data_IF_052849535568
#
_entry.id   IF_052849535568
#
_cell.length_a   1.000
_cell.length_b   1.000
_cell.length_c   1.000
_cell.angle_alpha   90.00
_cell.angle_beta   90.00
_cell.angle_gamma   90.00
#
_symmetry.space_group_name_H-M   'P 1'
#
loop_
_entity.id
_entity.type
_entity.pdbx_description
1 polymer ?
#
# COMPACT_ATOMS: atom_id res chain seq x y z
N UNK A 1 25.90 18.60 -1.00
CA UNK A 1 26.58 17.11 -1.04
C UNK A 1 26.30 15.83 0.46
N UNK A 2 25.91 16.54 1.36
CA UNK A 2 25.14 15.59 2.17
C UNK A 2 23.82 15.08 1.95
N UNK A 3 23.01 15.82 1.87
CA UNK A 3 21.46 15.08 1.72
C UNK A 3 21.45 14.72 0.77
N UNK A 4 21.77 14.87 -1.09
CA UNK A 4 21.61 14.07 -1.86
C UNK A 4 21.98 12.70 -1.92
N UNK A 5 23.00 12.27 -1.16
CA UNK A 5 24.01 11.01 -0.52
C UNK A 5 23.05 10.20 -0.05
N UNK A 6 22.41 11.36 0.86
CA UNK A 6 21.41 10.29 1.82
C UNK A 6 20.01 9.84 0.93
N UNK A 7 19.86 10.49 0.30
CA UNK A 7 18.60 10.02 -0.79
C UNK A 7 18.71 9.00 -1.63
N UNK A 8 19.82 9.46 -2.01
CA UNK A 8 20.08 8.03 -3.23
C UNK A 8 20.83 6.54 -1.99
N UNK A 9 20.93 6.72 -0.76
CA UNK A 9 21.05 5.86 0.01
C UNK A 9 19.71 5.42 0.47
N UNK A 10 18.66 5.66 0.43
CA UNK A 10 17.35 5.41 0.58
C UNK A 10 16.59 5.27 -0.50
N UNK A 11 17.03 5.46 -1.86
CA UNK A 11 16.69 5.12 -2.97
C UNK A 11 16.97 3.36 -3.06
N UNK A 12 17.84 3.00 -2.88
CA UNK A 12 19.15 2.05 -3.25
C UNK A 12 18.41 0.88 -1.64
N UNK A 13 18.64 1.53 -0.74
CA UNK A 13 17.43 0.40 0.42
C UNK A 13 16.10 0.04 -0.24
N UNK A 14 15.84 1.02 -0.60
CA UNK A 14 13.86 1.16 -1.38
C UNK A 14 13.98 -0.08 -2.34
N UNK A 15 15.24 -0.74 -3.41
CA UNK A 15 15.44 -1.16 -4.12
C UNK A 15 15.43 -2.40 -3.52
N UNK A 16 16.55 -2.94 -2.71
CA UNK A 16 17.09 -3.82 -1.69
C UNK A 16 16.02 -4.36 -1.17
N UNK A 17 14.36 -3.72 -0.41
CA UNK A 17 13.67 -4.19 -0.21
C UNK A 17 12.76 -5.12 -1.26
N UNK A 18 12.92 -4.12 -2.24
CA UNK A 18 11.81 -4.26 -3.55
C UNK A 18 12.17 -5.41 -4.17
N UNK A 19 13.68 -5.95 -4.05
CA UNK A 19 14.05 -7.53 -4.42
C UNK A 19 13.51 -8.61 -3.90
N UNK A 20 13.54 -8.36 -2.28
CA UNK A 20 13.30 -8.99 -1.36
C UNK A 20 12.23 -9.40 -1.15
N UNK A 21 10.93 -8.37 -1.15
CA UNK A 21 10.23 -8.54 -1.07
C UNK A 21 9.37 -9.59 -2.38
N UNK A 22 10.32 -9.38 -3.81
CA UNK A 22 9.62 -9.85 -4.60
C UNK A 22 10.12 -11.54 -4.52
N UNK A 23 10.78 -11.95 -4.01
CA UNK A 23 11.57 -13.07 -3.58
C UNK A 23 10.70 -13.78 -2.85
N UNK A 24 10.58 -13.06 -1.48
CA UNK A 24 9.25 -13.56 -0.73
C UNK A 24 8.04 -13.85 -1.49
N UNK A 25 7.48 -13.21 -1.93
CA UNK A 25 6.35 -12.89 -2.49
C UNK A 25 6.43 -14.40 -3.40
N UNK A 26 7.31 -14.46 -4.06
CA UNK A 26 7.54 -15.54 -5.01
C UNK A 26 7.13 -17.12 -4.25
N UNK A 27 7.59 -17.39 -3.04
CA UNK A 27 8.13 -17.96 -2.51
C UNK A 27 6.76 -18.64 -1.68
N UNK A 28 6.09 -17.07 -1.31
CA UNK A 28 4.84 -17.50 -0.75
C UNK A 28 3.38 -18.50 -1.90
N UNK A 29 3.88 -17.34 -2.97
CA UNK A 29 2.54 -17.71 -4.09
C UNK A 29 2.88 -19.51 -4.57
N UNK A 30 4.47 -20.07 -4.60
CA UNK A 30 4.91 -21.25 -4.68
C UNK A 30 4.28 -22.00 -4.12
N UNK A 31 4.11 -21.93 -2.70
CA UNK A 31 3.62 -22.50 -1.52
C UNK A 31 1.81 -22.46 -1.79
N UNK A 32 1.31 -21.78 -2.19
CA UNK A 32 -0.39 -21.84 -2.16
C UNK A 32 -0.38 -22.74 -3.01
N UNK A 33 0.14 -22.44 -4.58
CA UNK A 33 -0.06 -23.55 -5.56
C UNK A 33 0.08 -24.68 -5.30
N UNK A 34 1.65 -25.22 -5.09
CA UNK A 34 1.93 -26.43 -4.15
C UNK A 34 0.69 -27.05 -3.67
N UNK A 35 0.44 -26.63 -2.37
CA UNK A 35 -1.01 -27.14 -1.13
C UNK A 35 -2.30 -27.09 -2.39
N UNK A 36 -2.22 -26.48 -3.19
CA UNK A 36 -3.44 -26.35 -3.92
C UNK A 36 -3.63 -26.95 -5.14
N UNK A 37 -2.26 -27.91 -5.54
CA UNK A 37 -2.15 -28.34 -6.62
C UNK A 37 -2.91 -29.29 -6.87
N UNK A 38 -3.92 -30.48 -6.46
CA UNK A 38 -4.58 -31.34 -5.94
C UNK A 38 -5.53 -30.98 -6.32
N UNK A 39 -6.06 -29.79 -5.99
CA UNK A 39 -7.81 -29.40 -5.79
C UNK A 39 -7.82 -29.14 -7.50
N UNK A 40 -6.69 -28.76 -8.09
CA UNK A 40 -6.82 -28.03 -9.52
C UNK A 40 -7.37 -28.85 -10.55
N UNK A 41 -8.05 -28.80 -11.76
CA UNK A 41 -8.88 -29.05 -12.98
C UNK A 41 -7.56 -29.34 -13.48
N UNK A 42 -7.40 -30.30 -14.40
CA UNK A 42 -6.48 -30.92 -15.25
C UNK A 42 -6.04 -30.43 -16.24
N UNK A 43 -7.51 -29.48 -16.30
CA UNK A 43 -7.19 -28.59 -17.30
C UNK A 43 -6.29 -27.24 -17.29
N UNK A 44 -6.46 -26.81 -15.70
CA UNK A 44 -5.49 -25.93 -15.15
C UNK A 44 -4.16 -25.84 -15.12
N UNK A 45 -3.39 -26.94 -15.35
CA UNK A 45 -2.22 -27.47 -15.57
C UNK A 45 -1.07 -26.82 -16.15
N UNK A 46 -1.89 -26.06 -17.35
CA UNK A 46 -0.82 -24.86 -18.95
C UNK A 46 -0.95 -23.78 -17.80
N UNK A 47 -1.71 -23.37 -17.02
CA UNK A 47 -1.44 -21.96 -16.76
C UNK A 47 -1.28 -22.24 -14.76
N UNK A 48 -0.37 -22.89 -14.44
CA UNK A 48 -0.09 -23.08 -13.20
C UNK A 48 1.27 -22.37 -13.11
N UNK A 49 1.33 -21.84 -11.50
CA UNK A 49 2.82 -20.93 -11.55
C UNK A 49 3.95 -21.65 -11.58
N UNK A 50 4.81 -21.80 -12.51
CA UNK A 50 5.89 -22.48 -12.32
C UNK A 50 7.25 -22.09 -12.02
N UNK A 51 8.20 -22.31 -11.39
CA UNK A 51 9.14 -21.85 -10.89
C UNK A 51 10.15 -21.11 -12.06
N UNK A 52 10.41 -21.36 -13.08
CA UNK A 52 10.52 -21.03 -14.07
C UNK A 52 10.32 -19.61 -15.11
N UNK A 53 8.70 -19.19 -14.69
CA UNK A 53 7.67 -18.15 -14.78
C UNK A 53 8.12 -16.82 -13.93
N UNK A 54 8.69 -17.69 -12.60
CA UNK A 54 8.67 -16.72 -11.61
C UNK A 54 9.96 -16.07 -10.79
N UNK A 55 11.28 -16.97 -12.09
CA UNK A 55 12.46 -16.62 -11.64
C UNK A 55 12.47 -14.89 -11.96
N UNK A 56 12.13 -14.65 -12.89
CA UNK A 56 12.56 -12.92 -13.40
C UNK A 56 11.77 -11.64 -12.60
N UNK A 57 10.51 -12.34 -11.86
CA UNK A 57 10.07 -11.62 -11.56
C UNK A 57 10.70 -10.27 -10.28
N UNK A 58 11.99 -10.77 -9.52
CA UNK A 58 12.53 -9.98 -8.60
C UNK A 58 13.77 -9.06 -9.45
N UNK A 59 13.84 -9.21 -10.36
CA UNK A 59 14.30 -8.64 -11.64
C UNK A 59 13.53 -7.51 -12.17
N UNK A 60 12.58 -7.88 -12.80
CA UNK A 60 11.45 -7.13 -12.79
C UNK A 60 11.04 -5.91 -12.17
N UNK A 61 10.75 -6.78 -11.15
CA UNK A 61 10.44 -5.39 -10.02
C UNK A 61 11.30 -4.35 -10.05
N UNK A 62 12.42 -4.26 -9.66
CA UNK A 62 13.94 -3.58 -9.43
C UNK A 62 13.69 -3.20 -11.01
N UNK A 63 13.63 -3.45 -12.18
CA UNK A 63 13.78 -2.82 -13.31
C UNK A 63 13.13 -1.61 -13.77
N UNK A 64 11.75 -2.42 -13.54
CA UNK A 64 10.78 -1.11 -13.29
C UNK A 64 10.75 0.20 -12.37
N UNK A 65 10.93 -0.39 -10.88
CA UNK A 65 11.24 0.61 -9.79
C UNK A 65 12.51 1.77 -10.76
N UNK A 66 13.68 1.39 -11.10
CA UNK A 66 15.00 2.28 -11.92
C UNK A 66 14.79 2.83 -12.73
N UNK A 67 13.62 2.18 -13.37
CA UNK A 67 13.27 3.39 -14.79
C UNK A 67 12.12 3.82 -14.63
N UNK A 68 11.70 3.66 -13.07
CA UNK A 68 10.47 4.96 -13.17
C UNK A 68 10.94 5.87 -13.00
N UNK A 69 10.34 6.82 -13.76
CA UNK A 69 10.51 8.48 -13.73
C UNK A 69 10.04 9.25 -12.89
N UNK A 70 8.92 8.45 -11.95
CA UNK A 70 8.38 8.90 -10.57
C UNK A 70 9.40 8.46 -9.47
N UNK A 71 9.92 7.26 -9.42
CA UNK A 71 11.27 7.39 -8.62
C UNK A 71 12.53 8.05 -8.73
N UNK A 72 12.71 8.07 -9.68
CA UNK A 72 14.22 9.03 -10.29
C UNK A 72 13.82 10.54 -9.91
N UNK A 73 12.82 11.16 -10.38
CA UNK A 73 12.19 12.85 -10.14
C UNK A 73 11.64 12.68 -8.28
N UNK A 74 11.51 11.49 -7.38
CA UNK A 74 11.31 11.51 -6.16
C UNK A 74 12.59 11.72 -5.25
N UNK A 75 13.68 10.97 -5.82
CA UNK A 75 15.02 10.94 -5.71
C UNK A 75 15.66 12.63 -5.80
N UNK A 76 15.57 12.47 -6.95
CA UNK A 76 16.24 14.36 -7.67
C UNK A 76 15.70 15.48 -6.89
N UNK A 77 14.22 15.26 -6.02
CA UNK A 77 13.08 16.44 -5.55
C UNK A 77 13.72 16.43 -4.13
N UNK A 78 14.53 15.30 -3.82
CA UNK A 78 14.94 15.07 -2.22
C UNK A 78 13.46 14.78 -1.35
N UNK A 79 12.75 14.13 -1.79
CA UNK A 79 11.13 14.14 -0.96
C UNK A 79 11.23 13.12 0.26
N UNK A 80 11.20 13.67 1.34
CA UNK A 80 10.83 12.86 2.59
C UNK A 80 9.42 11.74 2.17
N UNK A 81 8.60 11.59 0.93
CA UNK A 81 8.35 10.66 0.66
C UNK A 81 8.85 9.53 0.01
N UNK A 82 10.38 9.30 -0.13
CA UNK A 82 11.41 8.46 0.00
C UNK A 82 11.69 7.68 1.00
N UNK A 83 11.66 8.26 1.88
CA UNK A 83 11.95 7.47 3.49
C UNK A 83 10.37 7.11 4.02
N UNK A 84 9.06 7.23 3.88
CA UNK A 84 7.85 7.26 3.95
C UNK A 84 7.95 5.66 2.79
N UNK A 85 8.18 5.45 1.75
CA UNK A 85 7.92 4.13 0.93
C UNK A 85 8.84 2.97 1.34
N UNK A 86 9.98 3.63 1.74
CA UNK A 86 11.14 2.56 2.34
C UNK A 86 10.22 2.04 3.91
N UNK A 87 9.72 2.72 4.65
CA UNK A 87 9.23 2.32 5.76
C UNK A 87 7.79 1.43 5.31
N UNK A 88 6.91 1.98 4.49
CA UNK A 88 5.84 1.00 4.21
C UNK A 88 6.53 -0.31 3.34
N UNK A 89 7.85 -0.58 2.64
CA UNK A 89 8.26 -1.30 1.98
C UNK A 89 8.93 -2.43 3.44
N UNK A 90 9.05 -2.08 4.31
CA UNK A 90 10.02 -2.36 5.57
C UNK A 90 8.44 -3.06 6.12
N UNK A 91 7.18 -2.80 6.36
CA UNK A 91 5.96 -3.21 6.59
C UNK A 91 5.97 -4.29 5.74
N UNK A 92 5.53 -4.31 4.84
CA UNK A 92 5.48 -5.33 3.50
C UNK A 92 6.75 -6.77 3.74
N UNK A 93 7.75 -6.48 3.74
CA UNK A 93 9.08 -7.12 4.00
C UNK A 93 8.45 -7.93 5.14
N UNK A 94 8.25 -7.52 6.68
CA UNK A 94 8.25 -7.97 7.61
C UNK A 94 6.52 -8.78 7.60
N UNK A 95 5.71 -8.33 6.79
CA UNK A 95 4.54 -9.30 6.67
C UNK A 95 4.60 -10.06 5.47
N UNK A 96 5.18 -10.51 4.97
CA UNK A 96 5.70 -11.57 3.97
C UNK A 96 6.70 -12.34 5.16
N UNK A 97 7.79 -12.15 5.87
CA UNK A 97 8.23 -12.76 6.67
C UNK A 97 7.64 -13.45 8.28
N UNK A 98 6.28 -12.80 8.15
CA UNK A 98 5.53 -13.51 9.06
C UNK A 98 5.97 -12.84 10.45
N UNK A 99 6.79 -11.81 10.67
CA UNK A 99 7.17 -10.79 11.78
C UNK A 99 5.88 -9.74 12.29
N UNK A 100 5.36 -10.69 13.33
CA UNK A 100 4.21 -9.33 13.75
C UNK A 100 4.38 -8.36 14.17
N UNK A 101 5.39 -8.64 15.08
CA UNK A 101 6.20 -7.54 15.97
C UNK A 101 6.81 -6.03 14.99
N UNK A 102 7.73 -6.34 14.16
CA UNK A 102 8.08 -5.72 13.16
C UNK A 102 7.59 -5.11 12.42
N UNK A 103 6.48 -6.14 11.63
CA UNK A 103 5.74 -5.29 10.78
C UNK A 103 4.57 -4.36 11.53
N UNK A 104 4.07 -4.95 12.51
CA UNK A 104 3.44 -3.57 13.21
C UNK A 104 3.96 -2.01 13.32
N UNK A 105 5.24 -2.48 13.97
CA UNK A 105 5.90 -1.34 14.31
C UNK A 105 6.20 -0.25 13.03
N UNK A 106 6.73 -1.32 12.25
CA UNK A 106 6.68 -0.35 10.40
C UNK A 106 5.42 0.33 10.56
N UNK A 107 4.21 -0.09 10.89
CA UNK A 107 3.12 0.68 9.72
C UNK A 107 2.88 1.30 10.89
N UNK A 108 3.06 1.61 12.02
CA UNK A 108 2.99 2.44 13.26
C UNK A 108 3.64 3.77 12.69
N UNK A 109 5.38 3.77 12.17
CA UNK A 109 6.31 4.36 11.99
C UNK A 109 5.57 5.25 10.64
N UNK A 110 5.06 4.38 9.80
CA UNK A 110 4.44 4.78 8.77
C UNK A 110 3.11 5.96 8.89
N UNK A 111 2.02 5.34 9.50
CA UNK A 111 1.04 6.20 10.26
C UNK A 111 2.06 7.53 10.62
N UNK A 112 2.63 7.28 11.54
CA UNK A 112 3.25 8.85 12.35
C UNK A 112 4.03 9.39 11.40
N UNK A 113 4.45 9.18 10.04
CA UNK A 113 4.84 9.75 9.16
C UNK A 113 3.70 10.86 8.08
N UNK A 114 2.76 9.60 7.75
CA UNK A 114 1.71 10.25 6.39
C UNK A 114 0.69 9.67 6.59
N UNK A 115 -0.44 9.23 8.12
CA UNK A 115 -1.38 9.25 8.48
C UNK A 115 -2.26 7.83 7.77
N UNK A 116 -2.64 8.00 6.50
CA UNK A 116 -3.34 7.10 6.05
C UNK A 116 -2.70 5.43 6.10
N UNK A 117 -1.40 5.13 5.85
CA UNK A 117 -1.02 3.81 6.06
C UNK A 117 -1.42 2.97 7.34
N UNK A 118 -2.26 3.34 8.03
CA UNK A 118 -3.35 3.00 9.53
C UNK A 118 -3.51 2.26 8.69
N UNK A 119 -4.40 2.03 7.66
CA UNK A 119 -5.39 1.10 6.73
C UNK A 119 -4.94 -0.34 6.74
N UNK A 120 -3.35 -0.15 6.72
CA UNK A 120 -2.85 -1.26 6.40
C UNK A 120 -2.82 -2.20 7.87
N UNK A 121 -3.52 -2.03 9.08
CA UNK A 121 -4.04 -2.67 10.50
C UNK A 121 -4.43 -3.74 9.91
N UNK A 122 -5.38 -3.55 9.01
CA UNK A 122 -6.69 -4.89 8.64
C UNK A 122 -6.19 -6.09 8.17
N UNK A 123 -5.51 -5.31 6.56
CA UNK A 123 -4.70 -6.86 6.06
C UNK A 123 -3.64 -7.97 7.32
N UNK A 124 -3.18 -6.35 7.89
CA UNK A 124 -1.89 -7.09 8.90
C UNK A 124 -2.94 -8.07 9.91
N UNK A 125 -3.78 -7.84 10.42
CA UNK A 125 -4.42 -8.53 11.90
C UNK A 125 -4.63 -9.89 10.67
N UNK A 126 -5.29 -9.49 9.63
CA UNK A 126 -6.11 -10.81 9.03
C UNK A 126 -5.10 -11.72 8.86
N UNK A 127 -3.83 -11.05 8.04
CA UNK A 127 -2.34 -12.61 8.03
C UNK A 127 -1.95 -13.20 9.41
N UNK A 128 -2.15 -12.13 10.16
CA UNK A 128 -1.20 -13.15 11.46
C UNK A 128 -2.37 -13.49 12.40
N UNK A 129 -3.49 -13.52 11.94
CA UNK A 129 -5.05 -14.69 12.51
C UNK A 129 -4.91 -15.86 11.47
N UNK A 130 -4.39 -15.57 10.71
CA UNK A 130 -4.31 -16.87 9.69
C UNK A 130 -3.39 -17.74 9.46
N UNK A 131 -1.97 -17.17 10.06
CA UNK A 131 -0.76 -17.74 10.15
C UNK A 131 -0.62 -18.40 11.59
N UNK A 132 -1.21 -17.50 12.57
CA UNK A 132 -1.23 -18.42 13.87
C UNK A 132 -2.30 -19.89 13.50
N UNK A 133 -3.14 -20.20 12.90
CA UNK A 133 -4.62 -21.27 13.04
C UNK A 133 -4.23 -21.39 11.20
N UNK A 134 -3.13 -22.88 11.36
CA UNK A 134 -2.64 -23.70 10.59
C UNK A 134 -3.83 -24.19 9.68
N UNK A 135 -4.94 -24.60 10.31
CA UNK A 135 -6.46 -25.11 9.78
C UNK A 135 -7.10 -24.73 9.02
N UNK A 136 -7.36 -25.04 7.37
CA UNK A 136 -8.06 -23.50 6.27
C UNK A 136 -9.51 -24.18 6.70
N UNK A 137 -10.20 -25.43 6.94
CA UNK A 137 -11.57 -26.11 6.54
C UNK A 137 -12.64 -25.59 7.86
N UNK A 138 -12.33 -24.83 9.27
CA UNK A 138 -12.69 -24.31 9.89
C UNK A 138 -12.56 -22.53 10.39
N UNK A 139 -12.58 -22.14 9.29
CA UNK A 139 -11.70 -20.35 9.87
C UNK A 139 -12.82 -19.29 10.11
N UNK A 140 -13.12 -19.32 11.22
CA UNK A 140 -14.15 -18.45 11.55
C UNK A 140 -13.17 -16.69 11.97
N UNK A 141 -13.49 -16.49 10.74
CA UNK A 141 -12.85 -14.74 10.98
C UNK A 141 -13.66 -13.75 12.28
N UNK A 142 -14.81 -14.07 13.03
CA UNK A 142 -15.56 -13.61 13.74
C UNK A 142 -15.49 -14.45 15.28
N UNK A 143 -14.57 -15.88 15.23
CA UNK A 143 -14.44 -16.19 16.12
C UNK A 143 -13.59 -15.52 17.33
N UNK A 144 -13.88 -15.92 18.79
CA UNK A 144 -13.10 -15.41 20.01
C UNK A 144 -12.01 -15.15 19.91
N UNK A 145 -11.00 -16.13 19.06
CA UNK A 145 -9.45 -16.18 19.05
C UNK A 145 -9.56 -15.09 17.76
N UNK A 146 -9.57 -14.28 17.08
CA UNK A 146 -9.93 -14.37 15.66
C UNK A 146 -10.03 -12.47 16.22
N UNK A 147 -10.71 -12.49 16.99
CA UNK A 147 -10.97 -10.86 17.92
C UNK A 147 -9.69 -10.68 18.70
N UNK A 148 -9.57 -12.15 19.27
CA UNK A 148 -7.73 -11.63 20.30
C UNK A 148 -6.95 -11.23 19.31
N UNK A 149 -6.75 -12.15 18.45
CA UNK A 149 -5.52 -11.38 17.63
C UNK A 149 -5.45 -10.48 16.70
N UNK A 150 -6.27 -10.00 16.36
CA UNK A 150 -6.75 -8.35 16.02
C UNK A 150 -7.10 -7.39 16.83
N UNK A 151 -7.34 -7.89 18.12
CA UNK A 151 -6.82 -6.80 19.16
C UNK A 151 -5.44 -6.81 19.75
N UNK A 152 -4.79 -8.22 19.90
CA UNK A 152 -3.61 -7.73 19.91
C UNK A 152 -2.55 -6.99 19.04
N UNK A 153 -3.08 -7.37 17.76
CA UNK A 153 -2.11 -6.66 16.49
C UNK A 153 -2.43 -4.90 16.54
N UNK A 154 -4.13 -4.77 16.84
CA UNK A 154 -4.40 -3.19 17.20
C UNK A 154 -3.42 -2.55 18.44
N UNK A 155 -3.60 -3.25 20.02
CA UNK A 155 -2.90 -3.00 21.10
C UNK A 155 -1.05 -2.76 20.26
N UNK A 156 -0.67 -3.65 19.80
CA UNK A 156 1.23 -3.30 19.84
C UNK A 156 1.00 -1.89 18.78
N UNK A 157 0.27 -1.87 17.71
CA UNK A 157 0.05 -0.69 17.00
C UNK A 157 0.03 0.46 17.75
N UNK A 158 -1.58 0.52 18.53
CA UNK A 158 -1.18 1.89 19.15
C UNK A 158 0.00 1.75 20.32
N UNK A 159 0.63 1.15 21.17
CA UNK A 159 1.60 1.09 21.92
C UNK A 159 2.66 1.74 21.16
N UNK A 160 3.05 1.27 19.83
CA UNK A 160 4.22 1.88 19.14
C UNK A 160 3.89 3.05 18.36
N UNK A 161 2.76 3.43 18.26
CA UNK A 161 2.16 4.73 18.10
C UNK A 161 2.39 5.77 19.10
N UNK A 162 1.99 5.60 20.09
CA UNK A 162 2.48 6.63 21.46
C UNK A 162 3.37 6.40 21.57
N UNK A 163 4.67 5.73 22.00
CA UNK A 163 6.12 5.84 21.91
C UNK A 163 6.68 6.65 21.04
N UNK A 164 6.07 6.64 19.76
CA UNK A 164 6.61 8.03 19.00
C UNK A 164 5.78 9.16 18.89
N UNK A 165 4.72 9.24 19.21
CA UNK A 165 4.03 10.43 19.66
C UNK A 165 4.57 10.95 20.85
N UNK A 166 4.86 10.09 21.74
CA UNK A 166 6.00 10.38 23.31
C UNK A 166 6.89 10.98 23.21
N UNK A 167 7.82 10.35 22.32
CA UNK A 167 9.30 10.68 21.63
C UNK A 167 9.26 12.37 21.67
N UNK A 168 8.20 12.59 20.43
CA UNK A 168 7.99 13.31 19.71
C UNK A 168 7.80 14.88 20.91
N UNK A 169 6.82 14.45 21.75
CA UNK A 169 6.20 15.39 23.22
C UNK A 169 7.53 15.85 23.40
N UNK A 170 8.44 14.49 23.80
CA UNK A 170 9.57 14.72 24.75
C UNK A 170 10.26 15.87 23.75
N UNK A 171 10.55 15.78 22.49
CA UNK A 171 11.24 16.85 21.80
C UNK A 171 10.86 17.85 21.95
N UNK A 172 9.57 18.32 21.76
CA UNK A 172 8.96 19.63 21.16
C UNK A 172 8.57 20.63 22.74
N UNK A 173 8.14 19.52 23.68
CA UNK A 173 7.90 20.31 24.79
C UNK A 173 6.47 20.59 24.86
N UNK A 174 5.72 20.21 23.22
CA UNK A 174 4.16 20.77 23.35
C UNK A 174 3.46 20.08 22.62
N UNK A 175 2.17 19.74 22.90
CA UNK A 175 1.10 19.21 22.20
C UNK A 175 1.07 19.74 20.38
N UNK A 176 1.77 21.57 20.54
CA UNK A 176 0.93 22.15 19.39
C UNK A 176 1.25 21.16 18.00
N UNK A 177 2.41 20.31 18.34
CA UNK A 177 2.53 19.74 16.56
C UNK A 177 1.77 19.11 16.30
N UNK A 178 0.81 18.59 17.04
CA UNK A 178 -0.26 17.51 16.67
C UNK A 178 -0.91 18.28 15.47
N UNK A 179 -1.61 19.51 16.46
CA UNK A 179 -2.13 20.43 15.21
C UNK A 179 -1.59 20.63 14.18
N UNK A 180 -0.32 21.41 14.00
CA UNK A 180 0.49 21.94 13.23
C UNK A 180 0.72 20.57 12.23
N UNK A 181 0.59 19.09 12.73
CA UNK A 181 0.99 18.15 11.27
C UNK A 181 -0.07 17.18 11.29
N UNK A 182 -0.86 16.59 12.08
CA UNK A 182 -2.33 15.67 11.84
C UNK A 182 -2.67 16.59 11.12
N UNK A 183 -3.16 18.00 12.03
CA UNK A 183 -4.43 18.97 11.68
C UNK A 183 -4.16 19.17 10.84
N UNK A 184 -2.85 19.98 9.94
CA UNK A 184 -2.58 20.39 8.75
C UNK A 184 -3.33 19.48 7.49
N UNK A 185 -2.91 18.05 7.84
CA UNK A 185 -3.25 17.05 6.45
C UNK A 185 -4.58 16.78 7.00
N UNK A 186 -5.36 17.49 8.12
CA UNK A 186 -6.51 16.45 7.73
C UNK A 186 -7.53 17.75 7.28
N UNK A 187 -7.14 19.15 7.74
CA UNK A 187 -7.98 20.11 7.63
C UNK A 187 -7.97 20.64 6.18
N UNK A 188 -6.43 20.56 5.35
CA UNK A 188 -6.05 20.87 3.95
C UNK A 188 -6.04 22.38 3.64
N UNK A 189 -5.32 23.17 4.72
CA UNK A 189 -5.31 24.55 4.76
C UNK A 189 -4.76 25.40 3.38
N UNK A 190 -3.80 23.94 2.88
CA UNK A 190 -2.78 24.77 1.46
C UNK A 190 -3.65 24.16 0.77
N UNK A 191 -3.97 25.13 -0.13
CA UNK A 191 -4.33 24.93 -1.87
C UNK A 191 -3.85 24.82 -2.80
N UNK A 192 -2.00 24.95 -2.49
CA UNK A 192 -1.28 24.94 -4.16
C UNK A 192 -0.85 23.78 -4.63
N UNK A 193 -1.33 24.20 -5.56
CA UNK A 193 -1.18 23.08 -6.91
C UNK A 193 -0.25 21.88 -6.72
N UNK A 194 -1.43 20.60 -6.37
CA UNK A 194 -0.25 19.16 -6.31
C UNK A 194 -0.51 17.64 -6.98
N UNK A 195 -0.57 17.14 -6.87
CA UNK A 195 -0.06 15.76 -7.71
C UNK A 195 -1.87 15.06 -7.49
N UNK A 196 -2.54 15.93 -6.31
CA UNK A 196 -3.66 15.00 -5.80
C UNK A 196 -5.19 15.85 -6.11
N UNK A 197 -6.06 15.16 -5.85
CA UNK A 197 -7.77 15.65 -6.22
C UNK A 197 -7.96 17.05 -5.38
N UNK A 198 -7.30 16.79 -3.81
CA UNK A 198 -7.70 18.06 -2.71
C UNK A 198 -7.85 19.60 -3.47
N UNK A 199 -6.67 19.56 -4.43
CA UNK A 199 -6.30 21.09 -4.15
C UNK A 199 -7.57 21.43 -5.28
N UNK A 200 -7.47 20.92 -6.32
CA UNK A 200 -8.66 21.28 -7.41
C UNK A 200 -9.64 21.44 -6.96
N UNK A 201 -10.15 20.15 -6.20
CA UNK A 201 -12.22 20.33 -5.53
C UNK A 201 -11.86 21.35 -4.69
N UNK A 202 -11.14 21.91 -3.44
CA UNK A 202 -11.11 23.04 -2.70
C UNK A 202 -10.85 24.39 -3.08
N UNK A 203 -10.14 24.46 -4.36
CA UNK A 203 -9.68 25.84 -4.39
C UNK A 203 -11.35 26.61 -5.50
N UNK A 204 -12.45 25.28 -5.83
CA UNK A 204 -13.22 25.85 -6.82
C UNK A 204 -14.67 25.94 -5.85
N UNK A 205 -14.37 25.24 -4.55
CA UNK A 205 -15.64 25.63 -3.48
C UNK A 205 -15.48 26.48 -2.14
N UNK A 206 -17.01 26.43 -2.18
CA UNK A 206 -17.45 28.04 -1.13
C UNK A 206 -16.70 27.50 0.22
N UNK A 207 -16.37 28.06 0.89
CA UNK A 207 -15.82 28.24 2.21
C UNK A 207 -16.58 27.41 3.40
N UNK A 208 -18.01 27.73 3.05
CA UNK A 208 -19.30 28.20 3.89
C UNK A 208 -19.47 25.87 4.00
N UNK A 209 -19.26 25.12 2.99
CA UNK A 209 -19.11 23.70 2.94
C UNK A 209 -18.02 23.45 2.57
N UNK A 210 -16.90 24.08 3.25
CA UNK A 210 -15.35 23.11 3.13
C UNK A 210 -15.90 22.25 3.99
N UNK A 211 -15.75 22.35 5.62
CA UNK A 211 -15.31 21.40 6.49
C UNK A 211 -16.54 19.72 6.10
N UNK A 212 -17.70 20.06 5.55
CA UNK A 212 -18.37 19.03 5.28
C UNK A 212 -17.70 18.16 4.19
N UNK A 213 -17.51 19.02 2.92
CA UNK A 213 -16.04 17.73 1.90
C UNK A 213 -14.68 18.04 2.24
N UNK A 214 -14.54 18.04 3.23
CA UNK A 214 -13.04 17.79 4.02
C UNK A 214 -13.37 16.52 4.46
N UNK A 215 -14.87 16.45 5.56
CA UNK A 215 -14.82 15.01 6.17
C UNK A 215 -15.20 13.55 4.99
N UNK A 216 -15.71 14.20 3.97
CA UNK A 216 -16.11 12.85 3.09
C UNK A 216 -15.23 13.06 2.42
N UNK A 217 -14.20 13.86 2.03
CA UNK A 217 -12.74 13.39 1.45
C UNK A 217 -11.98 12.68 2.14
N UNK A 218 -11.99 12.82 3.44
CA UNK A 218 -11.22 12.48 4.12
C UNK A 218 -11.42 10.28 4.65
N UNK A 219 -12.97 10.54 4.69
CA UNK A 219 -13.69 9.14 5.34
C UNK A 219 -13.52 8.44 3.51
N UNK A 220 -13.51 8.63 2.64
CA UNK A 220 -13.19 8.09 0.99
C UNK A 220 -12.03 7.37 1.35
N UNK A 221 -10.89 8.01 1.80
CA UNK A 221 -9.54 7.31 2.16
C UNK A 221 -9.78 5.75 2.81
N UNK A 222 -10.41 5.80 3.61
CA UNK A 222 -11.18 5.09 4.72
C UNK A 222 -12.15 3.83 4.30
N UNK A 223 -12.91 4.43 3.70
CA UNK A 223 -14.11 3.60 3.64
C UNK A 223 -13.91 2.53 2.70
N UNK A 224 -13.21 1.90 2.20
CA UNK A 224 -13.07 1.33 1.05
C UNK A 224 -12.04 0.11 1.81
N UNK A 225 -11.59 0.02 2.93
CA UNK A 225 -10.80 -0.57 3.56
C UNK A 225 -11.75 -1.97 4.09
N UNK A 226 -12.89 -1.73 4.48
CA UNK A 226 -13.68 -2.75 5.24
C UNK A 226 -14.34 -3.73 4.20
N UNK A 227 -14.93 -3.13 2.88
CA UNK A 227 -15.84 -4.19 1.88
C UNK A 227 -14.64 -5.01 1.26
N UNK A 228 -12.79 -4.63 1.32
CA UNK A 228 -11.86 -4.70 0.90
C UNK A 228 -11.34 -5.73 1.55
N UNK A 229 -11.70 -5.66 2.72
CA UNK A 229 -10.96 -7.08 3.70
C UNK A 229 -12.20 -7.71 4.13
N UNK A 230 -13.04 -7.56 3.76
CA UNK A 230 -14.32 -8.68 3.58
C UNK A 230 -14.23 -9.69 2.61
N UNK A 231 -13.91 -8.94 1.13
CA UNK A 231 -13.86 -9.79 -0.29
C UNK A 231 -12.38 -10.16 -0.12
N UNK A 232 -11.23 -9.68 -0.12
CA UNK A 232 -9.82 -10.33 -0.06
C UNK A 232 -9.38 -10.89 1.35
N UNK A 233 -10.49 -11.82 1.85
CA UNK A 233 -9.84 -12.08 3.35
C UNK A 233 -8.63 -13.44 2.89
N UNK A 234 -8.51 -13.70 1.37
CA UNK A 234 -8.10 -15.26 0.81
C UNK A 234 -6.18 -14.70 0.61
N UNK A 235 -6.38 -13.05 0.48
CA UNK A 235 -5.07 -12.82 -0.05
C UNK A 235 -4.86 -11.33 0.22
N UNK A 236 -4.26 -11.89 2.17
CA UNK A 236 -4.15 -10.31 2.49
C UNK A 236 -3.31 -9.24 1.96
N UNK A 237 -2.08 -10.06 1.29
CA UNK A 237 -0.76 -9.17 0.67
C UNK A 237 -1.55 -8.41 -0.26
N UNK A 238 -2.28 -8.97 -0.97
CA UNK A 238 -3.03 -8.37 -2.30
C UNK A 238 -3.66 -7.34 -1.73
N UNK A 239 -4.47 -7.30 -0.73
CA UNK A 239 -5.43 -6.20 0.13
C UNK A 239 -4.40 -5.10 0.55
N UNK A 240 -3.14 -5.30 1.08
CA UNK A 240 -2.00 -4.23 1.30
C UNK A 240 -2.03 -3.11 0.21
N UNK A 241 -1.94 -4.27 -1.13
CA UNK A 241 -1.61 -3.27 -2.66
C UNK A 241 -2.61 -2.09 -2.70
N UNK A 242 -3.52 -3.32 -2.99
CA UNK A 242 -5.01 -2.43 -3.28
C UNK A 242 -4.92 -0.87 -2.11
N UNK A 243 -4.85 -1.25 -0.73
CA UNK A 243 -4.98 -0.09 -0.04
C UNK A 243 -3.94 1.10 -0.55
N UNK A 244 -2.51 0.28 -0.53
CA UNK A 244 -1.84 1.33 -1.08
C UNK A 244 -2.04 2.40 -2.37
N UNK A 245 -2.46 1.63 -2.83
CA UNK A 245 -2.81 2.10 -4.26
C UNK A 245 -4.61 3.35 -3.47
N UNK A 246 -5.02 2.79 -3.38
CA UNK A 246 -6.52 3.71 -2.57
C UNK A 246 -5.41 4.53 -1.67
N UNK A 247 -5.07 4.54 -0.98
CA UNK A 247 -4.91 5.73 0.00
C UNK A 247 -3.73 6.83 -0.52
N UNK A 248 -2.97 6.21 -1.53
CA UNK A 248 -2.08 7.39 -2.70
C UNK A 248 -2.74 7.98 -3.73
N UNK A 249 -4.19 7.32 -4.10
CA UNK A 249 -5.17 8.17 -4.78
C UNK A 249 -5.77 9.21 -3.70
N UNK A 250 -6.46 8.53 -2.81
CA UNK A 250 -7.18 9.58 -1.84
C UNK A 250 -6.38 10.53 -0.44
N UNK A 251 -5.20 10.77 -0.45
CA UNK A 251 -4.48 11.17 0.43
C UNK A 251 -4.64 12.69 -0.01
N UNK A 252 -4.44 13.80 1.18
CA UNK A 252 -4.69 14.68 1.17
C UNK A 252 -3.58 15.78 0.01
N UNK A 253 -2.17 14.97 0.40
CA UNK A 253 -1.29 15.83 -0.26
C UNK A 253 -0.39 14.56 -0.87
N UNK A 254 -0.78 14.02 -1.89
CA UNK A 254 0.08 12.99 -2.08
C UNK A 254 1.15 13.68 -3.11
N UNK A 255 2.01 12.77 -3.19
CA UNK A 255 3.71 12.85 -4.04
C UNK A 255 3.84 11.85 -5.25
N UNK A 256 4.99 12.04 -5.33
CA UNK A 256 5.34 11.53 -6.76
C UNK A 256 6.07 10.48 -6.81
N UNK A 257 6.43 10.06 -5.27
CA UNK A 257 7.21 9.11 -4.45
C UNK A 257 5.71 8.18 -4.31
N UNK A 258 4.96 8.61 -4.03
CA UNK A 258 3.82 7.48 -3.78
C UNK A 258 3.28 6.74 -5.01
N UNK A 259 3.20 7.71 -5.95
CA UNK A 259 3.28 6.96 -7.69
C UNK A 259 4.36 6.05 -7.60
N UNK A 260 5.46 6.30 -7.29
CA UNK A 260 6.90 5.68 -7.54
C UNK A 260 6.54 3.72 -6.98
N UNK A 261 6.09 4.13 -5.63
CA UNK A 261 5.94 2.96 -5.39
C UNK A 261 4.99 1.90 -5.53
N UNK A 262 3.71 2.70 -5.66
CA UNK A 262 3.24 1.48 -6.32
C UNK A 262 3.07 1.12 -7.71
N UNK A 263 3.74 1.58 -8.46
CA UNK A 263 4.40 1.15 -9.92
C UNK A 263 5.49 0.11 -9.58
N UNK A 264 6.41 0.34 -8.88
CA UNK A 264 7.40 -0.24 -8.66
C UNK A 264 6.47 -2.03 -7.93
N UNK A 265 5.89 -2.00 -7.39
CA UNK A 265 5.39 -3.58 -6.70
C UNK A 265 4.17 -3.75 -7.76
N UNK A 266 3.76 -2.95 -8.81
CA UNK A 266 2.74 -3.90 -9.86
C UNK A 266 3.08 -4.67 -10.70
N UNK A 267 4.68 -5.04 -10.76
CA UNK A 267 4.93 -6.86 -11.44
C UNK A 267 4.65 -7.21 -11.04
N UNK A 268 4.46 -7.66 -9.68
CA UNK A 268 3.85 -8.97 -8.73
C UNK A 268 3.04 -9.55 -8.92
N UNK A 269 1.71 -9.03 -9.47
CA UNK A 269 0.68 -9.17 -10.62
C UNK A 269 0.72 -9.58 -11.80
N UNK A 270 1.56 -9.48 -12.30
CA UNK A 270 1.77 -9.85 -13.57
C UNK A 270 0.96 -10.73 -13.99
N UNK A 271 0.64 -12.06 -13.38
CA UNK A 271 -0.04 -13.04 -13.67
C UNK A 271 -1.60 -12.70 -13.72
N UNK A 272 -1.59 -11.93 -12.93
CA UNK A 272 -3.01 -11.23 -12.89
C UNK A 272 -3.91 -10.57 -14.58
N UNK A 273 -2.45 -10.04 -14.62
CA UNK A 273 -2.79 -9.18 -15.84
C UNK A 273 -3.30 -9.76 -17.31
N UNK A 274 -2.96 -10.86 -17.61
CA UNK A 274 -3.36 -11.44 -18.47
C UNK A 274 -5.18 -11.49 -18.52
N UNK A 275 -5.49 -11.23 -17.73
CA UNK A 275 -7.21 -11.49 -17.00
C UNK A 275 -7.46 -10.45 -17.07
N UNK A 276 -7.38 -9.06 -16.74
CA UNK A 276 -7.78 -8.01 -17.39
C UNK A 276 -8.83 -7.63 -18.24
N UNK A 277 -9.90 -6.87 -17.84
CA UNK A 277 -11.15 -7.23 -18.89
C UNK A 277 -11.18 -5.76 -19.79
N UNK A 278 -10.45 -4.92 -19.76
CA UNK A 278 -10.31 -3.47 -20.53
C UNK A 278 -8.79 -3.22 -20.14
N UNK A 279 -7.81 -4.15 -20.58
CA UNK A 279 -6.11 -4.20 -20.75
C UNK A 279 -6.05 -3.32 -22.16
N UNK A 280 -6.68 -2.57 -22.38
CA UNK A 280 -6.21 -1.37 -24.12
C UNK A 280 -6.91 -0.28 -23.15
N UNK A 281 -7.82 -0.06 -22.02
CA UNK A 281 -8.44 1.67 -21.40
C UNK A 281 -6.98 1.38 -21.05
N UNK A 282 -6.82 0.79 -19.94
CA UNK A 282 -5.49 0.47 -18.69
C UNK A 282 -4.18 1.07 -19.58
N UNK A 283 -3.60 0.05 -20.39
CA UNK A 283 -2.53 0.70 -21.13
C UNK A 283 -2.68 2.11 -21.76
N UNK A 284 -3.31 1.92 -22.50
CA UNK A 284 -3.89 3.89 -23.00
C UNK A 284 -3.95 4.81 -21.94
N UNK A 285 -3.85 4.78 -20.40
CA UNK A 285 -4.21 5.80 -19.82
C UNK A 285 -2.42 5.67 -19.24
N UNK A 286 -1.84 4.48 -19.18
CA UNK A 286 -0.57 4.58 -19.19
C UNK A 286 0.25 5.90 -19.56
N UNK A 287 0.01 6.23 -20.70
CA UNK A 287 0.95 7.16 -21.51
C UNK A 287 0.37 8.68 -20.73
N UNK A 288 -1.12 9.08 -21.05
CA UNK A 288 -1.23 10.68 -20.44
C UNK A 288 -0.75 10.38 -18.71
N UNK A 289 -0.56 8.97 -18.00
CA UNK A 289 -0.15 8.92 -16.27
C UNK A 289 1.22 9.71 -16.27
N UNK A 290 1.88 9.37 -17.36
CA UNK A 290 3.48 9.96 -17.46
C UNK A 290 3.65 11.25 -17.56
N UNK A 291 2.60 11.74 -18.23
CA UNK A 291 2.42 13.27 -18.47
C UNK A 291 1.63 14.12 -17.57
N UNK A 292 0.54 14.02 -16.87
CA UNK A 292 -0.21 14.81 -16.08
C UNK A 292 -0.45 13.97 -14.93
N UNK A 293 -0.51 14.51 -13.74
CA UNK A 293 -0.38 14.29 -12.29
C UNK A 293 -1.94 13.07 -12.08
N UNK A 294 -2.49 14.22 -12.36
CA UNK A 294 -4.48 13.74 -12.66
C UNK A 294 -4.59 12.25 -13.32
N UNK A 295 -3.61 12.33 -14.54
CA UNK A 295 -3.69 10.84 -15.00
C UNK A 295 -3.58 9.77 -14.31
N UNK A 296 -2.22 10.00 -13.07
CA UNK A 296 -1.90 8.95 -12.69
C UNK A 296 -2.72 8.37 -11.66
N UNK A 297 -3.64 8.73 -11.23
CA UNK A 297 -4.77 8.96 -9.97
C UNK A 297 -5.92 8.40 -10.55
N UNK A 298 -6.03 8.78 -11.94
CA UNK A 298 -7.58 8.02 -12.99
C UNK A 298 -6.53 6.32 -12.93
N UNK A 299 -5.57 6.76 -13.56
CA UNK A 299 -4.97 5.16 -13.83
C UNK A 299 -4.69 4.19 -12.22
N UNK A 300 -4.25 4.49 -11.44
CA UNK A 300 -4.29 3.66 -10.23
C UNK A 300 -5.63 3.75 -9.61
N UNK A 301 -6.88 4.41 -10.13
CA UNK A 301 -8.45 3.83 -9.68
C UNK A 301 -8.53 3.07 -10.56
N UNK A 302 -8.53 2.82 -12.03
CA UNK A 302 -8.60 2.45 -12.84
C UNK A 302 -8.45 1.19 -12.42
N UNK A 303 -7.16 0.60 -12.59
CA UNK A 303 -6.15 -0.66 -12.65
C UNK A 303 -6.78 -1.10 -11.19
N UNK A 304 -7.11 -0.39 -10.04
CA UNK A 304 -7.61 -0.85 -8.83
C UNK A 304 -8.83 -1.36 -9.19
N UNK A 305 -10.15 -0.97 -9.53
CA UNK A 305 -11.22 -1.31 -10.29
C UNK A 305 -11.21 -2.50 -10.96
N UNK A 306 -10.27 -2.75 -12.08
CA UNK A 306 -9.61 -4.17 -12.89
C UNK A 306 -9.46 -4.80 -11.87
N UNK A 307 -8.22 -4.71 -11.09
CA UNK A 307 -8.11 -5.81 -9.96
C UNK A 307 -9.07 -6.06 -9.29
N UNK A 308 -9.67 -5.46 -8.84
CA UNK A 308 -11.60 -5.70 -8.15
C UNK A 308 -12.24 -6.49 -8.66
N UNK A 309 -12.50 -6.01 -9.84
CA UNK A 309 -13.65 -6.39 -10.85
C UNK A 309 -13.66 -8.42 -11.59
N UNK A 310 -12.11 -8.07 -11.73
CA UNK A 310 -11.75 -10.09 -11.86
C UNK A 310 -11.80 -10.46 -10.67
N UNK A 311 -11.06 -10.23 -9.50
CA UNK A 311 -11.04 -11.62 -8.63
C UNK A 311 -12.48 -11.28 -7.86
N UNK A 312 -13.43 -10.67 -7.59
CA UNK A 312 -14.83 -10.63 -7.75
C UNK A 312 -15.16 -12.17 -8.26
N UNK A 313 -15.46 -12.83 -9.44
CA UNK A 313 -15.96 -13.87 -9.57
C UNK A 313 -15.29 -15.03 -9.84
N UNK A 314 -13.99 -15.30 -9.69
CA UNK A 314 -12.68 -16.05 -9.57
C UNK A 314 -13.06 -16.88 -7.96
N UNK A 315 -13.59 -16.99 -6.82
CA UNK A 315 -13.56 -17.00 -5.84
C UNK A 315 -14.98 -16.79 -5.36
#
# INVERSE_FOLDING_TARGET
>A
MGCERFFVLIDLFTMVFLYKIAVKFKEHMLEEENVNKEAYSPKAVSILLTVKSLSWLPSVVLAVHVLNPFSIMATLALSTGAITNLIILLAFYYFLAGNKLLCTVFIALSTYQAVYPFVFLVPTGLHFYKLSHSQPSSRSYISRRAVSSYFGTFTLYLVSLCLLIGVSYLTEGSWEFLLSTYGFILNVPDLTPNTGVFWYFFTEMFDHFRTFFVCVFQLNAVVYTVPLAVRFTEKPFFLMYILLVLTSIFKSYPSYADAALYFSLLPLWKHVFSYLRNTLVVAAMLLPAWSLPLFCIIFGYLLAVQMLTFILPSL
#
